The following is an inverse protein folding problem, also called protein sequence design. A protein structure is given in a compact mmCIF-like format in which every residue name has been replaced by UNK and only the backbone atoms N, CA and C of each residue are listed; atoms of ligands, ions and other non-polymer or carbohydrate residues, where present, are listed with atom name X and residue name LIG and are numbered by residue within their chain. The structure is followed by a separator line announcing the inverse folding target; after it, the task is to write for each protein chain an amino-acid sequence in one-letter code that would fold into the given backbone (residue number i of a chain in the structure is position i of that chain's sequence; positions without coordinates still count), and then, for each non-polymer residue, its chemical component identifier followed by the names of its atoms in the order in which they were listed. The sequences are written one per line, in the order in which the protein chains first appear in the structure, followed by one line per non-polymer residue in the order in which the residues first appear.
data_IF_645183927641
#
_entry.id   IF_645183927641
#
_cell.length_a   1.000
_cell.length_b   1.000
_cell.length_c   1.000
_cell.angle_alpha   90.00
_cell.angle_beta   90.00
_cell.angle_gamma   90.00
#
_symmetry.space_group_name_H-M   'P 1'
#
loop_
_entity.id
_entity.type
_entity.pdbx_description
1 polymer ?
#
# COMPACT_ATOMS: atom_id res chain seq x y z
N UNK A 1 31.82 1.38 -30.72
CA UNK A 1 30.49 0.34 -29.87
C UNK A 1 29.91 1.47 -28.98
N UNK A 2 28.35 1.96 -29.59
CA UNK A 2 27.61 2.72 -28.61
C UNK A 2 26.38 1.69 -28.40
N UNK A 3 26.29 1.65 -26.94
CA UNK A 3 25.03 0.97 -26.69
C UNK A 3 23.49 2.02 -27.19
N UNK A 4 22.67 0.93 -27.84
CA UNK A 4 21.38 1.06 -28.49
C UNK A 4 20.49 1.77 -26.47
N UNK A 5 20.20 2.60 -26.81
CA UNK A 5 18.58 2.57 -26.00
C UNK A 5 17.39 1.76 -25.91
N UNK A 6 17.73 0.55 -25.20
CA UNK A 6 16.60 -0.36 -25.19
C UNK A 6 15.29 0.63 -25.01
N UNK A 7 14.18 0.14 -25.59
CA UNK A 7 12.75 0.35 -25.62
C UNK A 7 12.41 -0.50 -24.55
N UNK A 8 11.74 0.02 -22.98
CA UNK A 8 11.23 -0.71 -22.05
C UNK A 8 9.72 -0.55 -23.32
N UNK A 9 9.09 -2.21 -23.39
CA UNK A 9 8.41 -2.35 -23.65
C UNK A 9 6.98 -1.44 -23.28
N UNK A 10 6.20 -1.14 -24.00
CA UNK A 10 5.37 0.21 -23.02
C UNK A 10 4.24 -0.95 -22.52
N UNK A 11 3.74 -0.12 -21.61
CA UNK A 11 3.18 -0.70 -20.31
C UNK A 11 1.72 -0.99 -20.88
N UNK A 12 0.94 -2.58 -21.10
CA UNK A 12 0.00 -2.90 -21.44
C UNK A 12 -0.86 -1.70 -21.00
N UNK A 13 -1.98 -1.32 -22.66
CA UNK A 13 -3.12 -0.58 -22.69
C UNK A 13 -4.32 -0.68 -21.31
N UNK A 14 -4.23 -0.01 -20.70
CA UNK A 14 -4.98 0.24 -19.25
C UNK A 14 -6.26 -0.26 -19.52
N UNK A 15 -6.38 -1.18 -19.14
CA UNK A 15 -7.58 -2.43 -18.52
C UNK A 15 -7.83 -2.00 -16.87
N UNK A 16 -8.60 -1.39 -16.68
CA UNK A 16 -9.23 -0.21 -15.55
C UNK A 16 -7.72 0.01 -14.51
N UNK A 17 -7.31 0.92 -14.34
CA UNK A 17 -6.73 1.45 -13.58
C UNK A 17 -7.21 1.58 -11.88
N UNK A 18 -6.58 0.40 -11.08
CA UNK A 18 -7.46 0.41 -10.18
C UNK A 18 -6.85 1.32 -8.86
N UNK A 19 -7.84 1.75 -8.01
CA UNK A 19 -7.53 3.05 -7.13
C UNK A 19 -7.58 2.34 -5.49
N UNK A 20 -7.22 3.23 -4.26
CA UNK A 20 -7.51 2.94 -2.99
C UNK A 20 -8.80 3.96 -2.69
N UNK A 21 -10.08 3.79 -2.52
CA UNK A 21 -10.84 4.65 -1.68
C UNK A 21 -10.85 4.26 0.07
N UNK A 22 -10.75 5.42 0.68
CA UNK A 22 -10.59 5.62 2.25
C UNK A 22 -12.13 5.43 2.58
N UNK A 23 -12.71 6.34 1.77
CA UNK A 23 -14.52 5.95 2.26
C UNK A 23 -14.76 6.41 3.75
N UNK A 24 -15.89 6.45 4.15
CA UNK A 24 -16.22 7.28 5.34
C UNK A 24 -16.69 6.56 6.37
N UNK A 25 -17.67 6.82 7.28
CA UNK A 25 -18.00 6.15 8.01
C UNK A 25 -19.25 4.93 7.96
N UNK A 26 -20.00 4.61 6.94
CA UNK A 26 -21.15 4.24 6.40
C UNK A 26 -20.54 3.17 5.66
N UNK A 27 -19.40 3.49 4.74
CA UNK A 27 -19.20 2.54 3.85
C UNK A 27 -18.01 2.11 4.52
N UNK A 28 -17.24 0.77 4.00
CA UNK A 28 -15.70 0.14 3.66
C UNK A 28 -14.78 1.04 2.90
N UNK A 29 -13.77 1.15 3.60
CA UNK A 29 -12.33 1.39 2.40
C UNK A 29 -12.01 0.19 1.10
N UNK A 30 -11.76 0.38 0.07
CA UNK A 30 -12.08 -0.33 -0.90
C UNK A 30 -10.84 -0.12 -1.90
N UNK A 31 -10.20 -1.10 -2.83
CA UNK A 31 -9.83 -1.34 -4.15
C UNK A 31 -11.28 -1.08 -4.65
N UNK A 32 -10.78 0.06 -5.71
CA UNK A 32 -11.85 0.80 -6.79
C UNK A 32 -11.51 0.67 -7.90
N UNK A 33 -12.36 0.19 -9.37
CA UNK A 33 -11.79 0.28 -10.73
C UNK A 33 -12.72 1.31 -11.18
N UNK A 34 -11.93 1.84 -11.99
CA UNK A 34 -12.53 3.81 -12.20
C UNK A 34 -12.72 2.84 -14.00
N UNK A 35 -13.65 3.06 -14.71
CA UNK A 35 -14.07 3.27 -16.19
C UNK A 35 -13.45 4.82 -16.60
N UNK A 36 -12.54 4.39 -17.23
CA UNK A 36 -11.74 5.89 -17.96
C UNK A 36 -12.41 6.97 -18.96
N UNK A 37 -14.06 6.31 -19.34
CA UNK A 37 -14.80 7.47 -20.55
C UNK A 37 -16.27 7.85 -19.18
N UNK A 38 -16.72 6.99 -18.25
CA UNK A 38 -17.92 7.54 -18.00
C UNK A 38 -17.53 7.58 -16.36
N UNK A 39 -16.69 7.76 -15.61
CA UNK A 39 -16.22 7.85 -14.08
C UNK A 39 -16.55 6.32 -13.65
N UNK A 40 -17.34 5.68 -13.77
CA UNK A 40 -18.06 4.64 -13.34
C UNK A 40 -17.41 3.90 -12.17
N UNK A 41 -17.46 3.97 -10.79
CA UNK A 41 -16.42 3.25 -9.96
C UNK A 41 -17.33 1.76 -9.68
N UNK A 42 -16.54 0.60 -9.40
CA UNK A 42 -16.84 -0.84 -9.44
C UNK A 42 -15.93 -1.05 -8.29
N UNK A 43 -16.25 -1.54 -6.67
CA UNK A 43 -15.68 -1.72 -5.38
C UNK A 43 -15.48 -3.37 -6.28
N UNK A 44 -14.29 -3.59 -5.92
CA UNK A 44 -13.24 -4.86 -6.20
C UNK A 44 -12.73 -6.18 -4.89
N UNK A 45 -12.53 -4.99 -4.07
CA UNK A 45 -12.11 -5.31 -2.67
C UNK A 45 -12.58 -4.48 -1.46
N UNK A 46 -13.53 -4.72 -0.76
CA UNK A 46 -13.74 -4.04 0.64
C UNK A 46 -13.53 -4.82 2.01
N UNK A 47 -12.96 -6.26 2.09
CA UNK A 47 -12.92 -6.76 2.99
C UNK A 47 -11.84 -8.01 3.26
N UNK A 48 -10.95 -8.55 3.93
CA UNK A 48 -10.15 -9.60 4.51
C UNK A 48 -11.18 -10.48 5.55
N UNK A 49 -11.29 -12.06 4.80
CA UNK A 49 -12.49 -12.69 5.87
C UNK A 49 -13.67 -12.21 6.32
N UNK A 50 -14.06 -11.09 5.35
CA UNK A 50 -15.43 -10.40 5.89
C UNK A 50 -15.88 -9.17 6.71
N UNK A 51 -14.41 -9.28 7.23
CA UNK A 51 -13.81 -7.80 8.21
C UNK A 51 -13.33 -6.80 6.94
N UNK A 52 -14.08 -5.62 7.05
CA UNK A 52 -14.14 -4.36 6.41
C UNK A 52 -12.32 -3.67 6.70
N UNK A 53 -12.22 -3.36 5.29
CA UNK A 53 -11.01 -2.58 5.23
C UNK A 53 -11.24 -1.45 5.95
N UNK A 54 -9.94 -0.86 6.39
CA UNK A 54 -9.92 0.96 7.27
C UNK A 54 -9.29 1.86 6.21
N UNK A 55 -8.46 1.52 5.83
CA UNK A 55 -8.13 2.58 4.74
C UNK A 55 -6.87 1.80 4.17
N UNK A 56 -7.49 1.68 2.85
CA UNK A 56 -6.83 0.80 2.44
C UNK A 56 -5.32 1.83 1.32
N UNK A 57 -4.22 1.56 0.85
CA UNK A 57 -3.29 1.85 -0.18
C UNK A 57 -2.77 1.19 -0.87
N UNK A 58 -1.73 1.82 -2.02
CA UNK A 58 -1.67 0.80 -2.92
C UNK A 58 -0.38 1.84 -3.94
N UNK A 59 0.17 0.40 -4.09
CA UNK A 59 1.31 0.63 -5.25
C UNK A 59 0.93 0.81 -6.85
N UNK A 60 0.78 1.64 -7.76
CA UNK A 60 -0.05 1.77 -8.61
C UNK A 60 0.29 0.57 -9.82
N UNK A 61 1.79 -0.43 -9.86
CA UNK A 61 1.58 -1.22 -10.69
C UNK A 61 2.84 -2.34 -10.11
N UNK A 62 2.38 -3.83 -10.32
CA UNK A 62 3.08 -4.70 -10.55
C UNK A 62 2.28 -5.82 -11.69
N UNK A 63 1.19 -6.12 -12.20
CA UNK A 63 0.19 -6.95 -12.20
C UNK A 63 -0.35 -7.45 -11.14
N UNK A 64 0.47 -8.01 -10.41
CA UNK A 64 -0.24 -7.95 -8.49
C UNK A 64 -0.77 -6.90 -7.82
N UNK A 65 -1.67 -6.62 -7.38
CA UNK A 65 -1.64 -5.37 -6.25
C UNK A 65 -1.37 -5.61 -5.50
N UNK A 66 -0.45 -4.86 -4.92
CA UNK A 66 0.04 -5.11 -3.50
C UNK A 66 -0.52 -3.71 -2.56
N UNK A 67 -1.25 -4.25 -1.72
CA UNK A 67 -1.79 -3.52 -0.48
C UNK A 67 -1.61 -2.84 1.19
N UNK A 68 -1.52 -1.99 1.53
CA UNK A 68 -1.57 -1.31 2.88
C UNK A 68 -2.63 -1.19 3.30
N UNK A 69 -3.08 -1.90 4.54
CA UNK A 69 -4.45 -1.62 5.56
C UNK A 69 -3.40 -0.87 6.35
N UNK A 70 -4.27 0.60 7.34
CA UNK A 70 -4.03 0.84 8.54
C UNK A 70 -5.25 1.58 8.92
N UNK A 71 -4.75 2.36 10.57
CA UNK A 71 -5.91 2.86 10.87
C UNK A 71 -5.93 4.35 10.84
N UNK A 72 -5.33 4.88 9.45
CA UNK A 72 -5.95 6.44 9.14
C UNK A 72 -7.02 6.95 9.10
N UNK A 73 -7.96 6.20 9.08
CA UNK A 73 -9.38 6.68 8.98
C UNK A 73 -9.73 7.15 10.47
N UNK A 74 -9.20 6.21 11.25
CA UNK A 74 -9.74 6.36 12.59
C UNK A 74 -8.93 7.88 12.87
N UNK A 75 -7.58 7.45 12.90
CA UNK A 75 -7.05 8.63 13.45
C UNK A 75 -7.07 10.25 13.01
N UNK A 76 -7.54 10.17 11.96
CA UNK A 76 -8.24 11.06 11.00
C UNK A 76 -9.72 11.37 11.33
N UNK A 77 -10.38 10.81 12.05
CA UNK A 77 -11.77 10.97 12.15
C UNK A 77 -13.18 10.58 11.79
N UNK A 78 -12.81 10.07 10.21
CA UNK A 78 -13.58 9.82 9.50
C UNK A 78 -13.94 8.05 9.23
N UNK A 79 -13.43 7.61 9.90
CA UNK A 79 -14.14 6.31 9.73
C UNK A 79 -13.88 5.40 10.97
N UNK A 80 -14.76 4.47 11.69
CA UNK A 80 -14.88 3.40 13.05
C UNK A 80 -13.26 2.80 13.17
N UNK A 81 -12.65 2.72 14.26
CA UNK A 81 -11.68 1.90 14.58
C UNK A 81 -11.69 0.54 14.20
N UNK A 82 -10.75 -0.21 13.16
CA UNK A 82 -10.18 -1.10 12.17
C UNK A 82 -10.75 -2.63 13.68
N UNK A 83 -11.39 -3.38 12.40
CA UNK A 83 -11.54 -4.74 12.80
C UNK A 83 -10.54 -5.32 12.47
N UNK A 84 -9.25 -5.75 11.38
CA UNK A 84 -8.66 -6.23 11.05
C UNK A 84 -6.78 -5.46 11.50
N UNK A 85 -6.18 -6.38 11.35
CA UNK A 85 -4.74 -6.16 12.00
C UNK A 85 -4.06 -5.57 10.53
N UNK A 86 -3.38 -4.33 11.07
CA UNK A 86 -2.35 -3.42 10.25
C UNK A 86 -1.62 -4.32 9.86
N UNK A 87 -1.66 -4.33 8.24
CA UNK A 87 -0.87 -5.65 7.30
C UNK A 87 -1.10 -4.79 6.21
N UNK A 88 0.33 -5.67 5.15
CA UNK A 88 0.64 -5.69 3.70
C UNK A 88 -0.20 -6.75 3.03
N UNK A 89 -0.62 -6.56 2.25
CA UNK A 89 -1.63 -7.59 1.15
C UNK A 89 -1.12 -7.77 -0.11
N UNK A 90 -1.01 -9.02 -0.60
CA UNK A 90 -1.02 -9.17 -2.23
C UNK A 90 -2.13 -9.65 -2.92
N UNK A 91 -3.17 -8.99 -3.42
CA UNK A 91 -4.17 -9.44 -4.06
C UNK A 91 -3.79 -9.76 -5.95
N UNK A 92 -4.35 -11.24 -6.30
CA UNK A 92 -4.10 -11.07 -7.74
C UNK A 92 -5.59 -11.27 -8.46
N UNK A 93 -5.86 -9.82 -9.28
CA UNK A 93 -7.22 -10.15 -9.39
C UNK A 93 -7.93 -10.87 -10.45
N UNK A 94 -6.61 -11.97 -11.89
CA UNK A 94 -6.97 -12.93 -12.09
C UNK A 94 -7.68 -14.54 -11.58
N UNK A 95 -7.28 -14.37 -10.03
CA UNK A 95 -7.95 -15.46 -9.19
C UNK A 95 -8.73 -14.94 -7.87
N UNK A 96 -8.94 -13.72 -7.66
CA UNK A 96 -9.56 -12.84 -6.68
C UNK A 96 -8.29 -13.44 -5.20
N UNK A 97 -7.13 -13.92 -5.05
CA UNK A 97 -6.66 -14.70 -3.82
C UNK A 97 -5.86 -13.02 -3.44
N UNK A 98 -6.14 -13.65 -1.99
CA UNK A 98 -5.67 -11.88 -1.48
C UNK A 98 -5.02 -12.83 -0.15
N UNK A 99 -3.64 -12.43 0.38
CA UNK A 99 -2.91 -13.00 0.98
C UNK A 99 -2.56 -11.98 1.94
N UNK A 100 -2.22 -12.09 3.27
CA UNK A 100 -1.00 -11.46 4.17
C UNK A 100 0.39 -11.49 3.83
N UNK A 101 1.31 -10.77 3.16
CA UNK A 101 2.35 -10.77 3.04
C UNK A 101 3.65 -10.11 3.88
N UNK A 102 2.87 -9.05 4.64
CA UNK A 102 3.65 -8.66 5.69
C UNK A 102 2.56 -7.98 7.20
N UNK A 103 3.43 -8.50 8.25
CA UNK A 103 2.74 -8.10 9.47
C UNK A 103 3.63 -7.09 10.21
N UNK A 104 2.77 -6.66 11.76
CA UNK A 104 3.86 -6.00 12.57
C UNK A 104 4.38 -4.52 12.45
N UNK A 105 2.89 -3.93 11.64
CA UNK A 105 3.11 -2.43 11.73
C UNK A 105 2.53 -1.39 12.43
N UNK A 106 2.69 -0.81 13.02
CA UNK A 106 2.33 0.21 13.92
C UNK A 106 1.40 1.47 13.09
N UNK A 107 1.85 1.59 11.77
CA UNK A 107 1.21 2.40 10.92
C UNK A 107 1.77 2.39 9.91
N UNK A 108 1.20 1.16 8.49
CA UNK A 108 1.61 0.98 7.26
C UNK A 108 0.99 2.17 6.33
N UNK A 109 1.79 2.88 5.41
CA UNK A 109 1.46 3.67 4.59
C UNK A 109 1.62 3.41 3.16
N UNK A 110 2.70 3.59 3.11
CA UNK A 110 3.38 3.42 1.10
C UNK A 110 3.94 2.44 0.63
N UNK A 111 3.72 1.20 -0.12
CA UNK A 111 4.01 0.33 -0.91
C UNK A 111 5.08 1.33 -1.56
N UNK A 112 6.41 0.85 -2.19
CA UNK A 112 7.15 0.99 -3.49
C UNK A 112 7.84 -0.22 -4.08
N UNK A 113 7.87 -0.36 -5.04
CA UNK A 113 9.01 -1.32 -5.72
C UNK A 113 10.62 -1.12 -5.85
N UNK A 114 11.78 -1.46 -5.84
CA UNK A 114 12.49 -1.20 -6.93
C UNK A 114 12.45 -1.31 -8.04
N UNK A 115 13.41 0.04 -8.97
CA UNK A 115 13.26 -0.63 -10.41
C UNK A 115 13.51 -1.99 -11.31
N UNK A 116 14.19 -3.23 -10.27
CA UNK A 116 14.38 -4.61 -11.02
C UNK A 116 13.13 -5.19 -10.44
N UNK A 117 12.11 -5.02 -9.46
CA UNK A 117 10.98 -5.61 -8.84
C UNK A 117 11.35 -6.53 -8.00
N UNK A 118 12.69 -6.73 -7.63
CA UNK A 118 13.68 -7.89 -6.45
C UNK A 118 13.22 -7.16 -4.82
N UNK A 119 13.17 -5.75 -4.91
CA UNK A 119 12.52 -5.46 -3.28
C UNK A 119 11.63 -4.62 -3.09
N UNK A 120 10.51 -4.83 -1.85
CA UNK A 120 9.64 -4.22 -1.84
C UNK A 120 10.02 -3.32 -0.66
N UNK A 121 9.94 -2.14 -0.54
CA UNK A 121 9.85 -1.01 0.85
C UNK A 121 8.36 -0.90 1.08
N UNK A 122 8.20 -0.61 2.42
CA UNK A 122 6.83 -0.88 3.17
C UNK A 122 7.32 0.25 4.06
N UNK A 123 6.62 1.83 4.00
CA UNK A 123 6.49 2.72 4.88
C UNK A 123 5.97 2.66 6.39
N UNK A 124 6.76 2.79 7.37
CA UNK A 124 5.90 2.65 8.71
C UNK A 124 5.82 4.09 9.18
N UNK A 125 4.92 4.56 9.67
CA UNK A 125 5.03 6.00 10.16
C UNK A 125 4.13 5.94 11.22
N UNK A 126 4.28 5.24 12.37
CA UNK A 126 3.58 5.06 13.13
C UNK A 126 3.63 6.27 14.60
N UNK A 127 4.08 7.14 14.09
CA UNK A 127 4.38 8.41 15.12
C UNK A 127 3.27 9.49 14.65
N UNK A 128 2.47 9.65 13.63
CA UNK A 128 1.47 10.62 13.19
C UNK A 128 -0.32 9.73 14.12
N UNK A 129 -0.60 10.13 15.26
CA UNK A 129 -1.98 9.81 15.83
C UNK A 129 -2.82 10.34 15.15
N UNK A 130 -2.98 11.55 14.73
CA UNK A 130 -3.91 12.50 13.90
C UNK A 130 -4.08 13.15 15.18
N UNK A 131 -5.53 13.75 15.59
CA UNK A 131 -5.14 15.56 15.88
C UNK A 131 -5.56 15.35 17.34
N UNK A 132 -6.05 13.90 18.08
CA UNK A 132 -6.07 13.61 19.58
C UNK A 132 -5.16 13.05 20.10
N UNK A 133 -5.02 11.60 19.27
CA UNK A 133 -3.73 10.86 19.60
C UNK A 133 -2.22 11.44 19.80
N UNK A 134 -1.77 12.92 19.55
CA UNK A 134 -0.81 13.33 18.94
C UNK A 134 0.12 12.82 17.87
N UNK A 135 1.65 13.29 18.65
CA UNK A 135 2.55 12.67 17.12
C UNK A 135 3.21 12.37 18.43
N UNK A 136 3.68 10.57 18.43
CA UNK A 136 4.43 9.73 19.44
C UNK A 136 6.03 9.84 18.76
N UNK A 137 6.48 10.63 19.21
CA UNK A 137 8.16 10.45 18.79
C UNK A 137 8.76 9.05 19.33
N UNK A 138 8.51 8.49 19.79
CA UNK A 138 9.33 6.90 20.24
C UNK A 138 8.67 6.07 19.21
N UNK A 139 7.79 6.13 18.15
CA UNK A 139 7.33 6.00 17.06
C UNK A 139 7.93 5.67 15.83
N UNK A 140 8.80 5.12 15.50
CA UNK A 140 9.84 5.30 13.96
C UNK A 140 9.01 5.84 12.58
N UNK A 141 9.80 6.08 12.10
CA UNK A 141 9.46 6.58 11.06
C UNK A 141 10.27 5.80 9.93
N UNK A 142 10.19 4.64 9.77
CA UNK A 142 11.14 3.48 9.61
C UNK A 142 10.53 2.90 7.71
N UNK A 143 11.03 2.70 6.74
CA UNK A 143 10.88 2.39 5.41
C UNK A 143 11.77 1.01 5.87
N UNK A 144 10.81 0.05 5.55
CA UNK A 144 11.64 -1.56 5.37
C UNK A 144 11.49 -2.15 4.38
N UNK A 145 13.08 -2.69 4.16
CA UNK A 145 12.95 -3.48 2.79
C UNK A 145 12.88 -5.03 3.29
N UNK A 146 11.86 -4.97 1.70
CA UNK A 146 11.75 -7.07 1.99
C UNK A 146 12.52 -7.20 0.87
N UNK A 147 13.06 -8.30 0.59
CA UNK A 147 13.18 -9.22 -0.62
C UNK A 147 11.78 -9.91 -0.80
N UNK A 148 11.77 -9.71 -2.54
CA UNK A 148 10.29 -10.68 -3.16
C UNK A 148 10.99 -11.95 -3.81
N UNK A 149 10.32 -12.89 -3.21
CA UNK A 149 11.15 -14.25 -3.30
C UNK A 149 9.88 -14.80 -4.36
N UNK A 150 10.36 -16.03 -4.97
CA UNK A 150 9.39 -16.00 -5.55
C UNK A 150 8.22 -15.39 -6.46
N UNK A 151 7.83 -14.22 -6.69
CA UNK A 151 7.47 -13.22 -7.52
C UNK A 151 6.22 -13.16 -6.47
N UNK A 152 6.36 -13.27 -5.21
CA UNK A 152 5.14 -13.66 -4.24
C UNK A 152 5.41 -13.41 -2.80
N UNK A 153 6.27 -13.39 -2.67
CA UNK A 153 6.86 -13.69 -1.12
C UNK A 153 7.54 -12.53 -0.53
N UNK A 154 7.52 -12.17 0.71
CA UNK A 154 8.44 -11.02 1.20
C UNK A 154 9.24 -11.77 2.10
N UNK A 155 10.81 -12.12 2.17
CA UNK A 155 12.01 -12.51 2.55
C UNK A 155 12.50 -10.98 3.54
N UNK A 156 13.39 -11.48 4.67
CA UNK A 156 14.53 -10.64 4.76
C UNK A 156 14.25 -9.14 5.27
N UNK A 157 13.50 -8.96 6.05
CA UNK A 157 12.93 -7.73 6.74
C UNK A 157 14.32 -6.82 7.24
N UNK A 158 14.27 -6.17 6.30
CA UNK A 158 15.60 -5.10 6.75
C UNK A 158 15.34 -3.67 6.67
N UNK A 159 15.93 -2.67 7.63
CA UNK A 159 15.55 -1.38 8.10
C UNK A 159 16.41 -0.89 6.69
N UNK A 160 15.52 -0.13 5.78
CA UNK A 160 16.20 0.58 4.96
C UNK A 160 16.53 2.56 5.06
N UNK A 161 15.64 2.63 6.08
CA UNK A 161 16.06 4.23 5.77
C UNK A 161 14.74 4.52 7.58
N UNK A 162 15.81 5.12 8.37
CA UNK A 162 14.90 5.43 9.97
C UNK A 162 15.10 7.36 9.62
N UNK A 163 14.13 8.04 9.93
CA UNK A 163 14.28 9.02 10.13
C UNK A 163 13.50 9.46 11.82
N UNK A 164 14.16 10.11 11.72
CA UNK A 164 13.81 11.19 13.37
C UNK A 164 12.59 11.89 13.28
N UNK A 165 12.58 12.62 12.50
CA UNK A 165 11.69 14.09 12.13
C UNK A 165 10.03 13.87 10.94
N UNK A 166 10.47 11.98 10.93
CA UNK A 166 8.91 12.14 9.83
C UNK A 166 9.61 12.03 8.35
N UNK A 167 9.29 11.86 7.71
CA UNK A 167 9.53 11.64 6.29
C UNK A 167 9.61 12.62 5.35
N UNK A 168 10.70 12.98 4.64
CA UNK A 168 10.44 13.91 3.84
C UNK A 168 10.95 13.05 2.69
N UNK A 169 9.72 13.83 1.57
CA UNK A 169 9.36 13.50 0.61
C UNK A 169 10.34 12.66 -0.79
N UNK A 170 10.73 11.12 -1.28
CA UNK A 170 11.53 10.34 -1.79
C UNK A 170 11.30 10.54 -3.36
N UNK A 171 11.08 11.51 -3.40
CA UNK A 171 11.00 12.06 -4.83
C UNK A 171 12.53 12.46 -5.90
N UNK A 172 13.51 12.44 -4.65
CA UNK A 172 14.41 13.31 -5.61
C UNK A 172 15.91 12.35 -4.96
N UNK A 173 15.97 11.34 -5.58
CA UNK A 173 17.74 10.54 -6.10
C UNK A 173 17.41 9.85 -7.29
#
# INVERSE_FOLDING_TARGET
MAAHPGCYPAPPTAQHPYHTDESNFTAPSALVSVGPNNGASTKILTSFFGRNFSSLNQHPWTGDLWLTNADYGFCQYFRPASKIPKQAYRFVPSTGEILVVAYGFLQSNRLEFSADLKTLYISKTGAAGGPYLGTNFTCPWTIYAYDIVHSARLANRRVFVYSDNGPRNITNK
#
